data_IF_682079234478
#
_entry.id   IF_682079234478
#
_cell.length_a   1.000
_cell.length_b   1.000
_cell.length_c   1.000
_cell.angle_alpha   90.00
_cell.angle_beta   90.00
_cell.angle_gamma   90.00
#
_symmetry.space_group_name_H-M   'P 1'
#
loop_
_entity.id
_entity.type
_entity.pdbx_description
1 polymer ?
#
# COMPACT_ATOMS: atom_id res chain seq x y z
N UNK A 1 -9.10 -6.24 -6.80
CA UNK A 1 -9.39 -5.80 -5.02
C UNK A 1 -8.14 -5.63 -4.77
N UNK A 2 -8.13 -4.31 -3.89
CA UNK A 2 -7.12 -4.13 -3.18
C UNK A 2 -6.98 -3.85 -1.32
N UNK A 3 -6.18 -4.25 -0.81
CA UNK A 3 -5.83 -5.10 -0.02
C UNK A 3 -4.68 -3.55 1.01
N UNK A 4 -5.31 -3.80 2.15
CA UNK A 4 -3.79 -2.54 3.31
C UNK A 4 -3.04 -3.85 3.20
N UNK A 5 -2.03 -4.25 3.49
CA UNK A 5 -1.17 -5.16 3.80
C UNK A 5 -0.11 -4.32 5.01
N UNK A 6 0.09 -3.12 5.22
CA UNK A 6 1.01 -2.81 6.10
C UNK A 6 0.75 -1.23 6.20
N UNK A 7 0.45 -0.69 7.69
CA UNK A 7 0.07 0.73 7.57
C UNK A 7 1.67 1.90 7.51
N UNK A 8 2.61 1.39 6.86
CA UNK A 8 3.88 1.89 6.91
C UNK A 8 4.38 0.80 5.42
N UNK A 9 4.83 1.72 4.54
CA UNK A 9 5.87 1.49 3.69
C UNK A 9 7.11 1.84 3.80
N UNK A 10 7.87 2.10 2.78
CA UNK A 10 9.27 3.06 2.83
C UNK A 10 9.14 4.52 3.75
N UNK A 11 8.42 4.69 3.84
CA UNK A 11 7.77 5.93 5.01
C UNK A 11 7.20 5.93 5.42
N UNK A 12 6.79 6.92 6.70
CA UNK A 12 6.16 7.16 7.62
C UNK A 12 4.60 7.47 7.00
N UNK A 13 4.81 8.07 5.62
CA UNK A 13 4.18 8.77 4.95
C UNK A 13 3.05 7.95 4.07
N UNK A 14 3.80 6.62 3.56
CA UNK A 14 3.35 5.77 2.85
C UNK A 14 2.83 4.18 3.39
N UNK A 15 2.05 3.83 2.74
CA UNK A 15 0.99 2.69 3.10
C UNK A 15 1.63 1.82 2.16
N UNK A 16 1.36 0.18 2.11
CA UNK A 16 2.24 -0.86 1.92
C UNK A 16 0.48 -1.45 1.37
N UNK A 17 0.20 -1.56 0.01
CA UNK A 17 -1.10 -2.00 -0.16
C UNK A 17 -0.57 -3.21 -1.20
N UNK A 18 -1.92 -4.27 -1.46
CA UNK A 18 -1.35 -5.53 -2.00
C UNK A 18 -2.99 -5.19 -3.30
N UNK A 19 -2.60 -5.16 -4.68
CA UNK A 19 -3.50 -5.38 -5.56
C UNK A 19 -3.75 -6.95 -5.78
N UNK A 20 -4.56 -7.15 -5.38
CA UNK A 20 -5.39 -8.92 -5.96
C UNK A 20 -5.75 -8.99 -7.51
N UNK A 21 -5.91 -8.28 -8.30
CA UNK A 21 -5.88 -8.33 -10.17
C UNK A 21 -5.05 -8.08 -10.58
N UNK A 22 -3.47 -7.49 -10.22
CA UNK A 22 -2.17 -7.94 -10.94
C UNK A 22 -1.40 -8.69 -9.71
N UNK A 23 -1.59 -8.94 -8.61
CA UNK A 23 -1.10 -9.77 -7.77
C UNK A 23 0.56 -9.03 -7.03
N UNK A 24 0.26 -7.95 -7.35
CA UNK A 24 1.68 -6.69 -7.08
C UNK A 24 1.39 -6.21 -5.90
N UNK A 25 2.51 -5.75 -4.97
CA UNK A 25 2.62 -5.01 -4.21
C UNK A 25 2.89 -3.52 -4.30
N UNK A 26 2.30 -2.54 -3.74
CA UNK A 26 2.65 -0.80 -4.17
C UNK A 26 2.20 -0.58 -3.14
N UNK A 27 3.07 0.76 -3.05
CA UNK A 27 2.89 2.05 -2.37
C UNK A 27 1.73 3.06 -2.44
N UNK A 28 1.45 3.43 -1.32
CA UNK A 28 -0.06 4.37 -1.59
C UNK A 28 0.48 5.61 -0.52
N UNK A 29 0.55 6.60 -1.38
CA UNK A 29 0.49 8.10 -0.11
C UNK A 29 -0.35 8.56 0.38
N UNK A 30 -0.80 8.63 2.39
CA UNK A 30 -1.20 8.75 2.76
C UNK A 30 -1.64 10.02 2.53
N UNK A 31 -3.03 10.58 2.51
CA UNK A 31 -3.11 11.28 2.49
C UNK A 31 -3.47 12.41 3.89
N UNK A 32 -2.17 13.28 4.57
CA UNK A 32 -1.76 13.78 5.70
C UNK A 32 -2.72 15.30 6.02
#
# INVERSE_FOLDING_TARGET
>A
QTRLQSAFGSTACKALYFCDGCCQPFEHFKCI
#
